data_IF_018625093466
#
_entry.id   IF_018625093466
#
_cell.length_a   1.000
_cell.length_b   1.000
_cell.length_c   1.000
_cell.angle_alpha   90.00
_cell.angle_beta   90.00
_cell.angle_gamma   90.00
#
_symmetry.space_group_name_H-M   'P 1'
#
loop_
_entity.id
_entity.type
_entity.pdbx_description
1 polymer ?
#
# COMPACT_ATOMS: atom_id res chain seq x y z
N UNK A 1 5.04 -8.98 -19.93
CA UNK A 1 3.17 -8.84 -19.96
C UNK A 1 2.90 -10.58 -19.40
N UNK A 2 2.13 -11.09 -18.36
CA UNK A 2 1.81 -11.98 -17.96
C UNK A 2 1.91 -13.25 -18.66
N UNK A 3 2.94 -13.99 -18.62
CA UNK A 3 2.97 -15.19 -19.74
C UNK A 3 1.92 -16.22 -19.39
N UNK A 4 0.59 -16.02 -19.38
CA UNK A 4 -0.44 -16.94 -19.24
C UNK A 4 -0.91 -17.31 -20.40
N UNK A 5 -0.96 -19.39 -20.08
CA UNK A 5 -1.11 -20.31 -20.96
C UNK A 5 -2.53 -19.87 -22.11
N UNK A 6 -2.15 -19.45 -22.83
CA UNK A 6 -3.83 -19.14 -23.96
C UNK A 6 -4.36 -20.22 -24.34
N UNK A 7 -3.66 -21.48 -24.27
CA UNK A 7 -4.16 -23.03 -23.80
C UNK A 7 -5.87 -23.11 -22.95
N UNK A 8 -5.29 -22.38 -21.83
CA UNK A 8 -6.37 -22.12 -20.70
C UNK A 8 -7.46 -21.20 -20.92
N UNK A 9 -7.32 -20.12 -21.62
CA UNK A 9 -8.53 -19.20 -22.16
C UNK A 9 -9.15 -19.76 -23.70
N UNK A 10 -8.27 -20.41 -24.07
CA UNK A 10 -9.39 -21.45 -25.39
C UNK A 10 -10.22 -22.81 -24.92
N UNK A 11 -9.79 -22.86 -23.98
CA UNK A 11 -10.71 -24.16 -23.17
C UNK A 11 -11.56 -23.73 -22.86
N UNK A 12 -10.96 -22.76 -22.05
CA UNK A 12 -12.79 -22.13 -21.14
C UNK A 12 -13.48 -21.15 -21.95
N UNK A 13 -13.26 -20.97 -23.18
CA UNK A 13 -14.23 -20.65 -24.27
C UNK A 13 -14.94 -21.81 -25.06
N UNK A 14 -14.32 -23.12 -25.16
CA UNK A 14 -14.71 -24.04 -25.72
C UNK A 14 -15.69 -25.03 -24.67
N UNK A 15 -15.45 -24.88 -23.24
CA UNK A 15 -16.49 -24.88 -22.62
C UNK A 15 -17.86 -23.84 -22.32
N UNK A 16 -17.76 -23.16 -23.37
CA UNK A 16 -18.42 -21.96 -22.96
C UNK A 16 -18.47 -20.89 -22.26
N UNK A 17 -17.50 -20.29 -21.54
CA UNK A 17 -17.71 -19.65 -20.10
C UNK A 17 -17.97 -18.65 -21.44
N UNK A 18 -18.27 -17.31 -20.38
CA UNK A 18 -18.60 -15.99 -20.89
C UNK A 18 -17.43 -15.19 -20.36
N UNK A 19 -17.26 -13.91 -20.69
CA UNK A 19 -16.18 -13.14 -20.66
C UNK A 19 -15.77 -12.72 -19.09
N UNK A 20 -17.20 -12.12 -19.05
CA UNK A 20 -17.04 -12.54 -16.98
C UNK A 20 -16.78 -13.41 -16.31
N UNK A 21 -17.10 -14.75 -16.50
CA UNK A 21 -16.45 -16.22 -16.21
C UNK A 21 -15.12 -16.38 -16.27
N UNK A 22 -14.28 -16.11 -17.18
CA UNK A 22 -12.67 -15.93 -17.98
C UNK A 22 -11.86 -15.15 -16.55
N UNK A 23 -12.64 -13.81 -16.25
CA UNK A 23 -12.13 -12.44 -15.68
C UNK A 23 -12.00 -13.21 -13.95
N UNK A 24 -13.01 -13.70 -13.68
CA UNK A 24 -13.46 -14.40 -12.31
C UNK A 24 -12.30 -15.34 -11.62
N UNK A 25 -12.63 -16.23 -12.65
CA UNK A 25 -12.27 -17.69 -12.44
C UNK A 25 -11.44 -17.95 -13.30
N UNK A 26 -10.93 -17.13 -14.36
CA UNK A 26 -8.84 -17.47 -14.13
C UNK A 26 -8.22 -16.49 -14.04
N UNK A 27 -8.59 -15.41 -14.58
CA UNK A 27 -7.76 -14.47 -14.59
C UNK A 27 -7.23 -14.09 -13.16
N UNK A 28 -8.28 -13.30 -12.57
CA UNK A 28 -8.43 -13.27 -10.81
C UNK A 28 -7.54 -13.94 -10.17
N UNK A 29 -8.07 -15.41 -10.10
CA UNK A 29 -7.36 -16.08 -9.08
C UNK A 29 -5.63 -16.61 -9.59
N UNK A 30 -5.53 -16.64 -10.64
CA UNK A 30 -3.96 -16.37 -12.17
C UNK A 30 -3.16 -15.08 -11.33
N UNK A 31 -4.04 -13.94 -10.88
CA UNK A 31 -3.37 -12.76 -10.71
C UNK A 31 -3.20 -12.56 -9.03
N UNK A 32 -3.69 -13.58 -8.38
CA UNK A 32 -3.52 -13.66 -6.66
C UNK A 32 -2.26 -13.10 -6.34
N UNK A 33 -1.14 -13.98 -6.61
CA UNK A 33 0.23 -13.67 -6.30
C UNK A 33 0.64 -12.12 -6.31
N UNK A 34 0.34 -11.60 -7.27
CA UNK A 34 0.63 -10.14 -7.79
C UNK A 34 -0.04 -9.34 -7.11
N UNK A 35 -1.43 -9.56 -6.53
CA UNK A 35 -2.18 -8.29 -6.03
C UNK A 35 -1.70 -8.46 -4.84
N UNK A 36 -1.62 -9.42 -4.10
CA UNK A 36 -0.93 -9.86 -2.69
C UNK A 36 0.66 -8.67 -2.47
N UNK A 37 1.11 -9.26 -3.39
CA UNK A 37 2.55 -8.42 -3.59
C UNK A 37 2.61 -6.99 -3.96
N UNK A 38 1.87 -6.61 -4.55
CA UNK A 38 1.24 -5.18 -5.03
C UNK A 38 0.87 -4.28 -3.41
N UNK A 39 -0.41 -5.22 -3.01
CA UNK A 39 -0.95 -4.45 -1.88
C UNK A 39 -0.28 -4.37 -0.66
N UNK A 40 0.38 -5.46 -0.41
CA UNK A 40 1.90 -5.64 0.65
C UNK A 40 2.81 -4.23 0.19
N UNK A 41 3.13 -4.00 -0.56
CA UNK A 41 3.98 -2.65 -1.17
C UNK A 41 3.14 -1.38 -0.84
N UNK A 42 1.58 -1.67 -1.55
CA UNK A 42 0.82 0.05 -1.26
C UNK A 42 0.44 -0.01 0.64
N UNK A 43 0.55 -1.24 1.40
CA UNK A 43 0.15 -1.05 2.83
C UNK A 43 1.64 -0.55 3.55
N UNK A 44 2.73 -0.51 3.13
CA UNK A 44 4.00 -0.43 3.54
C UNK A 44 4.07 1.39 3.62
N UNK A 45 2.93 1.73 2.44
CA UNK A 45 2.78 3.60 2.23
C UNK A 45 2.09 4.25 2.88
N UNK A 46 1.38 3.59 4.06
CA UNK A 46 -0.10 4.04 4.84
C UNK A 46 0.09 5.16 5.68
N UNK A 47 1.65 4.85 6.31
CA UNK A 47 2.10 5.42 7.01
C UNK A 47 2.79 7.08 7.26
N UNK A 48 2.83 6.86 5.46
CA UNK A 48 3.05 8.03 4.96
C UNK A 48 1.95 8.78 4.03
N UNK A 49 1.81 10.17 4.67
CA UNK A 49 1.01 11.00 3.83
C UNK A 49 1.44 11.87 2.40
N UNK A 50 1.16 12.53 1.91
CA UNK A 50 1.31 13.60 0.99
C UNK A 50 1.78 14.56 1.35
N UNK A 51 2.85 15.02 2.35
CA UNK A 51 3.43 16.34 2.50
C UNK A 51 3.16 17.11 1.58
N UNK A 52 3.51 17.40 0.24
CA UNK A 52 3.56 18.14 -0.72
C UNK A 52 2.11 18.92 -1.43
N UNK A 53 1.63 18.23 -1.75
CA UNK A 53 0.25 18.27 -1.54
C UNK A 53 -0.57 18.98 -0.59
N UNK A 54 -0.36 18.75 0.50
CA UNK A 54 -1.29 18.83 1.92
C UNK A 54 -0.49 20.39 3.01
N UNK A 55 0.95 20.51 2.32
CA UNK A 55 1.57 21.81 2.56
C UNK A 55 1.62 22.55 1.31
N UNK A 56 1.46 22.38 0.34
CA UNK A 56 1.22 22.84 -0.61
C UNK A 56 -0.23 23.70 -0.84
N UNK A 57 -1.07 23.18 -0.70
CA UNK A 57 -2.65 23.78 -0.75
C UNK A 57 -2.85 24.38 1.07
N UNK A 58 -2.34 24.03 2.08
CA UNK A 58 -2.51 24.76 3.21
C UNK A 58 -1.63 25.56 3.76
N UNK A 59 -0.74 25.18 3.63
CA UNK A 59 0.57 25.96 4.27
C UNK A 59 0.91 26.11 5.52
N UNK A 60 0.59 26.95 6.03
CA UNK A 60 0.71 27.53 7.76
C UNK A 60 -0.59 28.00 8.29
N UNK A 61 -1.99 27.68 7.40
CA UNK A 61 -3.15 28.30 8.02
C UNK A 61 -3.79 27.15 9.04
N UNK A 62 -3.73 28.48 10.09
CA UNK A 62 -3.94 27.87 11.66
C UNK A 62 -5.58 27.52 12.02
N UNK A 63 -6.74 27.77 10.52
CA UNK A 63 -7.56 27.49 10.60
C UNK A 63 -7.78 26.32 10.26
N UNK A 64 -7.31 25.59 9.39
CA UNK A 64 -6.86 24.43 8.79
C UNK A 64 -6.46 23.45 9.54
N UNK A 65 -5.01 23.81 10.03
CA UNK A 65 -4.32 22.70 10.53
C UNK A 65 -4.90 21.81 11.45
N UNK A 66 -5.53 22.12 12.13
CA UNK A 66 -6.19 20.84 12.95
C UNK A 66 -6.91 19.70 12.18
N UNK A 67 -7.24 19.98 10.86
CA UNK A 67 -7.94 19.33 10.65
C UNK A 67 -7.23 18.45 9.12
N UNK A 68 -6.65 19.12 8.81
CA UNK A 68 -5.62 18.56 7.41
C UNK A 68 -4.13 18.34 7.82
N UNK A 69 -3.85 18.08 9.25
CA UNK A 69 -2.40 18.04 9.56
C UNK A 69 -2.36 16.08 9.53
N UNK A 70 -1.03 16.01 8.81
CA UNK A 70 -0.43 14.70 8.52
C UNK A 70 0.87 14.24 9.58
N UNK A 71 1.19 13.02 9.52
CA UNK A 71 2.46 13.11 10.33
C UNK A 71 3.66 13.74 9.35
N UNK A 72 3.87 13.96 8.03
CA UNK A 72 4.68 14.51 7.60
C UNK A 72 4.86 15.79 7.62
N UNK A 73 3.75 16.71 7.97
CA UNK A 73 3.84 18.18 8.01
C UNK A 73 4.03 18.51 10.03
N UNK A 74 3.34 17.63 10.71
CA UNK A 74 3.39 17.44 11.64
C UNK A 74 5.20 17.36 12.37
N UNK A 75 5.79 17.00 11.62
CA UNK A 75 7.32 16.41 11.72
C UNK A 75 8.27 17.64 10.78
N UNK A 76 7.76 18.08 9.91
CA UNK A 76 8.23 19.41 9.51
C UNK A 76 7.69 20.38 10.50
N UNK A 77 7.20 20.80 10.84
CA UNK A 77 6.46 22.13 11.52
C UNK A 77 7.21 21.73 13.41
N UNK A 78 7.36 20.36 13.49
CA UNK A 78 8.26 20.04 14.54
C UNK A 78 9.48 20.62 14.43
N UNK A 79 10.18 20.05 13.72
CA UNK A 79 11.50 20.29 12.96
C UNK A 79 11.70 21.89 13.12
N UNK A 80 10.77 23.01 12.65
CA UNK A 80 11.05 24.30 12.63
C UNK A 80 10.80 24.99 14.47
N UNK A 81 10.28 24.08 15.06
CA UNK A 81 9.77 24.83 16.01
C UNK A 81 10.77 23.96 17.36
N UNK A 82 11.05 22.74 17.34
CA UNK A 82 11.82 22.09 17.97
C UNK A 82 12.98 21.30 18.02
N UNK A 83 13.30 21.74 16.88
CA UNK A 83 14.31 21.46 16.28
C UNK A 83 14.67 19.77 15.49
N UNK A 84 15.67 19.73 14.86
CA UNK A 84 15.73 18.20 14.01
C UNK A 84 15.74 16.86 15.10
N UNK A 85 16.29 16.90 16.00
CA UNK A 85 16.18 15.73 17.52
C UNK A 85 15.12 15.39 17.01
N UNK A 86 13.73 16.25 17.51
CA UNK A 86 12.75 15.88 17.57
C UNK A 86 11.95 15.21 16.35
N UNK A 87 11.91 16.00 15.05
CA UNK A 87 11.98 15.77 13.84
C UNK A 87 12.30 14.18 13.52
N UNK A 88 13.67 13.83 13.83
CA UNK A 88 14.01 12.17 13.56
C UNK A 88 13.82 11.61 14.12
N UNK A 89 13.25 11.51 15.93
CA UNK A 89 12.27 10.55 16.69
C UNK A 89 11.02 10.59 15.75
N UNK A 90 10.58 11.18 15.46
CA UNK A 90 9.03 11.02 14.71
C UNK A 90 9.31 9.86 13.51
N UNK A 91 10.06 10.46 12.56
CA UNK A 91 10.35 9.45 11.71
C UNK A 91 10.86 8.36 11.75
N UNK A 92 11.55 7.94 12.75
CA UNK A 92 11.76 6.60 13.30
C UNK A 92 10.85 5.89 14.02
N UNK A 93 10.03 6.96 15.08
CA UNK A 93 8.53 6.45 15.31
C UNK A 93 7.59 5.45 13.84
N UNK A 94 7.87 6.20 13.02
CA UNK A 94 6.76 6.43 11.59
C UNK A 94 7.40 5.38 11.00
N UNK A 95 8.85 5.06 11.12
CA UNK A 95 9.46 3.71 10.10
C UNK A 95 9.29 2.11 11.11
N UNK A 96 9.28 2.23 12.71
CA UNK A 96 8.56 1.53 13.35
C UNK A 96 7.20 0.92 13.09
N UNK A 97 6.59 1.63 13.28
CA UNK A 97 5.22 1.32 12.73
C UNK A 97 4.76 0.65 11.34
N UNK A 98 5.66 1.37 10.41
CA UNK A 98 5.43 1.17 9.16
C UNK A 98 5.87 -0.32 9.18
N UNK A 99 7.40 -0.52 9.58
CA UNK A 99 7.65 -2.37 9.81
C UNK A 99 7.10 -3.17 10.53
N UNK A 100 6.33 -2.70 11.59
CA UNK A 100 5.19 -3.44 12.45
C UNK A 100 3.76 -3.99 11.58
N UNK A 101 3.83 -2.67 10.40
CA UNK A 101 2.26 -3.28 9.80
C UNK A 101 2.48 -3.94 8.74
N UNK A 102 3.74 -4.13 7.87
CA UNK A 102 3.53 -4.91 6.82
C UNK A 102 4.47 -5.80 7.52
N UNK A 103 4.73 -5.96 8.36
CA UNK A 103 4.98 -7.61 8.60
C UNK A 103 3.66 -8.61 8.88
N UNK A 104 2.89 -7.56 10.15
CA UNK A 104 1.21 -8.23 10.24
C UNK A 104 0.98 -8.38 8.66
N UNK A 105 0.78 -7.18 7.85
CA UNK A 105 0.18 -7.62 6.30
C UNK A 105 0.57 -9.04 5.73
N UNK A 106 2.12 -9.02 5.60
CA UNK A 106 3.08 -10.03 5.35
C UNK A 106 2.77 -11.33 5.99
N UNK A 107 2.72 -11.38 7.31
CA UNK A 107 1.82 -12.69 7.98
C UNK A 107 0.85 -13.37 7.49
N UNK A 108 0.04 -11.95 7.44
CA UNK A 108 -1.68 -12.38 7.02
C UNK A 108 -1.58 -13.23 5.91
N UNK A 109 -0.88 -12.44 4.53
CA UNK A 109 -0.97 -12.88 3.44
C UNK A 109 -0.16 -14.16 3.26
N UNK A 110 0.45 -14.44 3.99
CA UNK A 110 1.46 -15.67 3.65
C UNK A 110 0.62 -16.90 4.46
N UNK A 111 -0.39 -16.28 5.58
CA UNK A 111 -2.16 -17.05 5.55
C UNK A 111 -2.41 -17.82 4.35
N UNK A 112 -3.11 -16.50 3.55
CA UNK A 112 -4.12 -16.89 2.41
C UNK A 112 -3.80 -17.39 1.10
N UNK A 113 -2.30 -17.24 1.21
CA UNK A 113 -1.39 -17.87 -0.05
C UNK A 113 -0.54 -18.92 0.39
N UNK A 114 -0.70 -20.00 0.96
CA UNK A 114 0.04 -21.26 1.07
C UNK A 114 1.11 -20.86 1.37
N UNK A 115 1.61 -20.07 2.33
CA UNK A 115 2.86 -19.38 2.43
C UNK A 115 3.49 -18.80 1.63
N UNK A 116 3.47 -18.54 0.56
CA UNK A 116 3.52 -17.50 -0.51
C UNK A 116 3.65 -16.26 -0.05
N UNK A 117 4.77 -15.13 0.81
CA UNK A 117 4.96 -14.01 1.06
C UNK A 117 5.87 -13.25 0.83
N UNK A 118 5.61 -11.70 0.45
CA UNK A 118 7.15 -10.99 -0.04
C UNK A 118 8.03 -11.83 0.59
N UNK A 119 8.58 -11.90 1.96
CA UNK A 119 9.91 -12.51 2.61
C UNK A 119 9.02 -13.40 3.64
#
# INVERSE_FOLDING_TARGET
>A
MANFDGSLYEAAKVDGANKFQRILFLTVPMLKPTIIVLSLLSVGRIFYGDFGMIYGIVGNNPVLAEEVTVIDTYVYQSMRTLGFSYATAIGLFQSVMGLILITAANKSAKKINDGEGLF
#
